data_IF_042725227939
#
_entry.id   IF_042725227939
#
_cell.length_a   1.000
_cell.length_b   1.000
_cell.length_c   1.000
_cell.angle_alpha   90.00
_cell.angle_beta   90.00
_cell.angle_gamma   90.00
#
_symmetry.space_group_name_H-M   'P 1'
#
loop_
_entity.id
_entity.type
_entity.pdbx_description
1 polymer ?
#
# COMPACT_ATOMS: atom_id res chain seq x y z
N UNK A 1 -13.97 10.94 -12.07
CA UNK A 1 -13.42 11.89 -12.78
C UNK A 1 -12.13 10.42 -13.03
N UNK A 2 -12.33 10.53 -14.40
CA UNK A 2 -10.90 9.43 -15.11
C UNK A 2 -9.84 10.90 -14.78
N UNK A 3 -8.69 10.39 -14.02
CA UNK A 3 -7.40 11.14 -14.53
C UNK A 3 -7.08 10.99 -15.46
N UNK A 4 -6.50 11.96 -17.03
CA UNK A 4 -5.99 11.53 -18.22
C UNK A 4 -3.94 11.19 -17.05
N UNK A 5 -2.81 10.14 -17.76
CA UNK A 5 -1.96 10.31 -17.16
C UNK A 5 -1.18 11.27 -18.20
N UNK A 6 0.12 11.85 -18.19
CA UNK A 6 0.48 12.77 -18.65
C UNK A 6 2.15 12.30 -18.91
N UNK A 7 2.60 12.36 -20.29
CA UNK A 7 3.76 11.70 -20.05
C UNK A 7 4.84 12.75 -20.35
N UNK A 8 5.89 13.01 -19.62
CA UNK A 8 6.99 14.02 -19.78
C UNK A 8 8.22 13.64 -20.39
N UNK A 9 9.21 13.84 -21.05
CA UNK A 9 10.18 13.06 -21.29
C UNK A 9 11.11 14.18 -20.15
N UNK A 10 12.25 13.23 -19.64
CA UNK A 10 13.30 13.23 -19.14
C UNK A 10 14.57 13.43 -19.41
N UNK A 11 15.19 14.42 -19.17
CA UNK A 11 16.58 14.51 -19.61
C UNK A 11 17.81 13.48 -19.09
N UNK A 12 18.43 12.70 -19.66
CA UNK A 12 19.04 11.53 -19.16
C UNK A 12 20.41 11.83 -18.13
N UNK A 13 20.85 13.33 -17.82
CA UNK A 13 21.96 13.44 -16.31
C UNK A 13 21.19 14.30 -15.78
N UNK A 14 19.76 14.75 -15.82
CA UNK A 14 19.51 15.63 -15.20
C UNK A 14 18.96 15.18 -13.35
N UNK A 15 18.61 15.71 -12.21
CA UNK A 15 18.27 15.45 -10.86
C UNK A 15 17.23 13.98 -11.08
N UNK A 16 15.87 14.58 -11.92
CA UNK A 16 14.98 13.73 -12.21
C UNK A 16 15.44 12.40 -12.58
N UNK A 17 16.18 12.12 -13.60
CA UNK A 17 16.94 11.09 -14.25
C UNK A 17 17.68 10.12 -13.10
N UNK A 18 18.27 10.76 -11.83
CA UNK A 18 18.67 10.52 -10.80
C UNK A 18 17.88 9.40 -9.86
N UNK A 19 16.84 10.30 -9.78
CA UNK A 19 15.61 9.92 -8.80
C UNK A 19 14.95 9.06 -9.80
N UNK A 20 14.81 8.74 -10.89
CA UNK A 20 14.38 7.59 -11.42
C UNK A 20 15.10 6.21 -11.17
N UNK A 21 16.25 6.35 -11.31
CA UNK A 21 17.53 5.18 -11.45
C UNK A 21 17.64 4.97 -9.90
N UNK A 22 17.29 5.75 -8.46
CA UNK A 22 17.09 5.07 -7.37
C UNK A 22 15.84 4.28 -7.41
N UNK A 23 14.94 4.78 -8.17
CA UNK A 23 13.63 4.36 -7.93
C UNK A 23 13.23 2.92 -8.90
N UNK A 24 14.12 2.07 -9.98
CA UNK A 24 14.04 1.26 -10.24
C UNK A 24 14.28 0.17 -8.91
N UNK A 25 15.45 0.49 -8.20
CA UNK A 25 15.54 -0.53 -7.45
C UNK A 25 14.56 -0.76 -6.11
N UNK A 26 14.01 0.68 -5.67
CA UNK A 26 13.30 0.08 -4.33
C UNK A 26 11.95 1.55 -4.98
N UNK A 27 10.92 2.09 -4.76
CA UNK A 27 10.33 2.94 -3.88
C UNK A 27 11.04 4.29 -3.50
N UNK A 28 11.06 5.28 -4.25
CA UNK A 28 11.75 6.51 -3.20
C UNK A 28 10.57 7.70 -3.10
N UNK A 29 10.67 8.26 -1.53
CA UNK A 29 9.82 8.56 -1.42
C UNK A 29 10.46 10.13 -1.52
N UNK A 30 9.87 11.59 -1.96
CA UNK A 30 10.33 13.05 -2.57
C UNK A 30 9.48 13.88 -2.02
N UNK A 31 10.23 14.98 -0.96
CA UNK A 31 8.63 15.56 -0.72
C UNK A 31 9.55 17.30 -0.65
N UNK A 32 8.19 17.67 -1.30
CA UNK A 32 8.55 19.23 -1.85
C UNK A 32 7.54 19.78 -1.18
N UNK A 33 7.66 21.30 0.12
CA UNK A 33 6.93 22.39 0.31
C UNK A 33 5.82 21.47 1.46
N UNK A 34 6.37 20.61 1.95
CA UNK A 34 5.89 19.39 2.77
C UNK A 34 4.95 18.25 2.48
N UNK A 35 4.77 18.29 1.61
CA UNK A 35 3.98 16.98 0.51
C UNK A 35 4.68 16.25 0.14
N UNK A 36 4.17 15.03 0.45
CA UNK A 36 5.64 13.88 -0.18
C UNK A 36 4.86 13.46 -1.01
N UNK A 37 5.59 12.92 -1.86
CA UNK A 37 4.96 11.84 -3.39
C UNK A 37 5.88 10.65 -3.19
N UNK A 38 5.26 9.66 -3.59
CA UNK A 38 6.16 8.02 -4.21
C UNK A 38 6.49 8.24 -5.47
N UNK A 39 7.59 8.11 -5.63
CA UNK A 39 8.03 7.88 -6.89
C UNK A 39 8.55 6.05 -6.99
N UNK A 40 7.88 5.63 -8.05
CA UNK A 40 8.32 3.90 -8.20
C UNK A 40 7.75 3.55 -9.83
N UNK A 41 8.91 2.71 -10.27
CA UNK A 41 8.21 2.12 -11.31
C UNK A 41 7.19 1.58 -11.97
N UNK A 42 6.83 1.71 -12.67
CA UNK A 42 5.23 1.35 -13.13
C UNK A 42 4.75 0.06 -13.11
N UNK A 43 5.67 -0.52 -13.04
CA UNK A 43 5.55 -2.20 -13.23
C UNK A 43 5.42 -2.55 -11.66
N UNK A 44 6.03 -1.91 -10.85
CA UNK A 44 6.40 -1.83 -8.94
C UNK A 44 5.37 -1.71 -8.49
N UNK A 45 4.73 -0.42 -8.69
CA UNK A 45 3.95 0.53 -8.60
C UNK A 45 2.17 -0.72 -8.93
N UNK A 46 1.85 -1.11 -7.49
CA UNK A 46 1.07 -2.05 -7.23
C UNK A 46 -0.34 -0.98 -6.73
N UNK A 47 0.02 0.08 -6.18
CA UNK A 47 -0.66 1.68 -6.45
C UNK A 47 -1.16 1.83 -7.71
N UNK A 48 -2.23 1.30 -7.97
CA UNK A 48 -3.40 2.44 -8.43
C UNK A 48 -4.43 2.16 -9.60
N UNK A 49 -4.45 0.76 -9.98
CA UNK A 49 -5.83 0.98 -10.17
C UNK A 49 -6.48 0.19 -8.96
N UNK A 50 -7.24 0.63 -8.65
CA UNK A 50 -7.73 0.14 -7.62
C UNK A 50 -9.00 -0.12 -8.17
N UNK A 51 -9.53 -1.82 -8.75
CA UNK A 51 -10.20 -2.53 -9.85
C UNK A 51 -11.37 -2.85 -8.33
N UNK A 52 -12.09 -2.39 -8.10
CA UNK A 52 -13.26 -2.44 -7.05
C UNK A 52 -13.77 -3.68 -7.37
N UNK A 53 -14.06 -4.03 -8.78
CA UNK A 53 -14.41 -5.29 -8.96
C UNK A 53 -13.56 -6.56 -9.13
N UNK A 54 -12.28 -6.36 -9.01
CA UNK A 54 -11.22 -7.37 -8.86
C UNK A 54 -11.63 -7.56 -7.00
N UNK A 55 -11.13 -6.15 -6.59
CA UNK A 55 -11.11 -6.31 -4.84
C UNK A 55 -12.52 -7.16 -4.21
N UNK A 56 -13.79 -6.77 -4.75
CA UNK A 56 -15.19 -7.06 -4.21
C UNK A 56 -15.23 -9.03 -4.63
N UNK A 57 -14.79 -9.00 -5.95
CA UNK A 57 -14.45 -10.56 -5.79
C UNK A 57 -13.53 -11.36 -5.23
N UNK A 58 -12.30 -10.85 -4.89
CA UNK A 58 -11.42 -11.82 -3.51
C UNK A 58 -12.58 -11.46 -2.20
N UNK A 59 -12.90 -10.26 -2.09
CA UNK A 59 -13.72 -9.94 -0.70
C UNK A 59 -14.85 -11.46 -0.84
N UNK A 60 -15.64 -11.64 -1.80
CA UNK A 60 -16.67 -12.90 -1.67
C UNK A 60 -15.62 -13.71 -1.78
N UNK A 61 -15.09 -13.84 -2.25
CA UNK A 61 -13.99 -15.57 -1.99
C UNK A 61 -13.61 -15.81 -0.70
N UNK A 62 -13.46 -14.67 0.47
CA UNK A 62 -12.73 -14.77 1.45
C UNK A 62 -14.29 -15.27 2.58
N UNK A 63 -15.22 -14.16 2.34
CA UNK A 63 -16.09 -14.20 3.02
C UNK A 63 -16.86 -15.47 3.56
N UNK A 64 -16.48 -15.47 4.60
CA UNK A 64 -17.66 -16.60 5.48
C UNK A 64 -16.37 -17.73 5.29
N UNK A 65 -15.04 -17.32 5.38
CA UNK A 65 -14.00 -18.78 5.35
C UNK A 65 -13.82 -19.45 6.85
N UNK A 66 -13.79 -17.60 7.47
CA UNK A 66 -14.22 -18.39 9.33
C UNK A 66 -14.86 -18.70 9.41
N UNK A 67 -15.73 -19.71 10.27
CA UNK A 67 -16.63 -20.02 10.73
C UNK A 67 -17.22 -19.53 12.16
N UNK A 68 -18.51 -19.43 13.26
CA UNK A 68 -18.65 -18.33 14.17
C UNK A 68 -17.51 -18.67 14.99
N UNK A 69 -17.15 -19.94 15.32
CA UNK A 69 -16.45 -20.54 16.39
C UNK A 69 -14.89 -19.88 16.48
N UNK A 70 -14.18 -20.42 14.93
CA UNK A 70 -13.44 -20.02 14.40
C UNK A 70 -12.74 -18.59 14.79
N UNK A 71 -13.95 -17.40 14.40
CA UNK A 71 -14.25 -16.00 14.64
C UNK A 71 -14.01 -15.41 15.97
N UNK A 72 -14.80 -16.50 16.85
CA UNK A 72 -14.21 -16.20 18.43
C UNK A 72 -12.97 -16.13 18.48
N UNK A 73 -12.80 -17.40 18.63
CA UNK A 73 -10.81 -18.10 18.98
C UNK A 73 -10.03 -17.21 18.59
N UNK A 74 -10.57 -16.40 17.18
CA UNK A 74 -9.30 -15.08 16.66
C UNK A 74 -9.09 -14.29 17.07
N UNK A 75 -10.56 -13.34 17.69
CA UNK A 75 -10.87 -12.51 18.40
C UNK A 75 -10.65 -12.56 20.22
N UNK A 76 -10.58 -13.67 20.84
CA UNK A 76 -10.26 -13.87 22.08
C UNK A 76 -8.33 -13.86 22.10
N UNK A 77 -7.80 -14.70 20.84
CA UNK A 77 -6.17 -14.36 20.80
C UNK A 77 -5.96 -13.26 20.69
N UNK A 78 -6.41 -12.33 20.09
CA UNK A 78 -6.37 -11.02 19.38
C UNK A 78 -6.16 -10.12 20.79
N UNK A 79 -7.30 -9.99 21.56
CA UNK A 79 -7.30 -9.39 23.30
C UNK A 79 -6.55 -10.06 24.21
N UNK A 80 -6.14 -11.06 24.07
CA UNK A 80 -4.86 -11.51 24.82
C UNK A 80 -3.63 -11.29 24.69
N UNK A 81 -3.11 -11.45 22.98
CA UNK A 81 -2.00 -10.63 23.03
C UNK A 81 -1.57 -9.47 23.26
N UNK A 82 -2.86 -8.38 22.94
CA UNK A 82 -3.12 -7.28 23.33
C UNK A 82 -2.76 -6.39 25.09
N UNK A 83 -3.12 -7.54 25.95
CA UNK A 83 -3.00 -8.18 26.96
C UNK A 83 -1.66 -8.11 27.91
N UNK A 84 -1.09 -8.90 26.49
CA UNK A 84 0.26 -9.65 26.89
C UNK A 84 1.36 -8.43 26.45
N UNK A 85 1.22 -7.09 25.93
CA UNK A 85 1.71 -6.48 25.78
C UNK A 85 2.22 -5.99 24.00
N UNK A 86 1.54 -7.20 23.11
CA UNK A 86 1.92 -6.35 21.44
C UNK A 86 1.19 -5.62 21.00
N UNK A 87 0.30 -4.87 21.38
CA UNK A 87 -0.04 -3.53 21.08
C UNK A 87 1.00 -2.65 20.86
N UNK A 88 1.52 -1.92 19.80
CA UNK A 88 2.05 -0.82 19.78
C UNK A 88 1.96 0.23 20.83
N UNK A 89 2.79 0.74 21.59
CA UNK A 89 2.67 1.88 22.66
C UNK A 89 1.51 3.07 22.08
N UNK A 90 1.89 3.54 20.89
CA UNK A 90 1.57 4.72 19.97
C UNK A 90 0.34 4.18 19.17
N UNK A 91 -0.34 3.58 19.36
CA UNK A 91 -1.57 3.21 18.33
C UNK A 91 -2.52 2.81 19.32
N UNK A 92 -3.65 3.58 19.25
CA UNK A 92 -5.28 3.65 20.22
C UNK A 92 -5.51 1.93 19.73
#
# INVERSE_FOLDING_TARGET
MVKTILTVDVEPEGEVSRLLSLAREAPVLVEQNGVRYRLSRESNDSGGVYDPEQFRAVLRRVAGILDPEEAEQMKEMIYRAREEGTRPPNRP
#
